data_IF_746612340621
#
_entry.id   IF_746612340621
#
_cell.length_a   1.000
_cell.length_b   1.000
_cell.length_c   1.000
_cell.angle_alpha   90.00
_cell.angle_beta   90.00
_cell.angle_gamma   90.00
#
_symmetry.space_group_name_H-M   'P 1'
#
loop_
_entity.id
_entity.type
_entity.pdbx_description
1 polymer ?
#
# COMPACT_ATOMS: atom_id res chain seq x y z
N UNK A 1 12.45 14.73 4.18
CA UNK A 1 11.36 15.38 4.95
C UNK A 1 10.29 14.12 5.40
N UNK A 2 9.65 14.51 6.36
CA UNK A 2 8.70 12.85 6.68
C UNK A 2 7.58 13.00 5.92
N UNK A 3 7.26 11.70 5.49
CA UNK A 3 5.55 11.55 4.86
C UNK A 3 4.61 12.42 5.54
N UNK A 4 4.36 13.25 5.25
CA UNK A 4 2.73 14.28 5.46
C UNK A 4 1.79 13.05 4.70
N UNK A 5 1.14 12.23 5.59
CA UNK A 5 0.73 10.85 5.11
C UNK A 5 -0.13 10.93 4.28
N UNK A 6 -0.08 10.73 2.70
CA UNK A 6 -0.51 10.64 1.65
C UNK A 6 -1.71 9.30 1.82
N UNK A 7 -0.94 8.21 2.76
CA UNK A 7 -1.72 6.68 2.83
C UNK A 7 -2.59 6.72 3.79
N UNK A 8 -3.47 7.89 4.02
CA UNK A 8 -4.67 7.83 5.31
C UNK A 8 -3.60 7.06 6.61
N UNK A 9 -4.58 6.24 7.38
CA UNK A 9 -3.95 5.63 8.68
C UNK A 9 -2.60 5.39 8.30
N UNK A 10 -1.92 5.53 9.32
CA UNK A 10 -0.45 4.78 9.93
C UNK A 10 -0.52 3.67 10.47
N UNK A 11 -1.92 3.14 11.08
CA UNK A 11 -2.15 2.27 12.23
C UNK A 11 -1.27 0.87 11.82
N UNK A 12 -0.26 0.02 12.76
CA UNK A 12 0.33 -0.70 12.12
C UNK A 12 1.25 -1.18 11.74
N UNK A 13 2.04 -0.02 11.02
CA UNK A 13 3.45 0.34 10.56
C UNK A 13 4.28 0.29 11.29
N UNK A 14 5.02 -0.62 11.29
CA UNK A 14 6.48 -0.57 11.84
C UNK A 14 7.64 0.39 11.67
N UNK A 15 8.54 1.11 12.15
CA UNK A 15 9.69 1.90 12.16
C UNK A 15 9.79 1.53 10.64
N UNK A 16 10.69 0.60 10.89
CA UNK A 16 11.63 0.00 9.67
C UNK A 16 10.77 -0.33 8.52
N UNK A 17 9.10 -0.98 8.36
CA UNK A 17 8.33 -0.82 6.96
C UNK A 17 8.35 0.94 6.63
N UNK A 18 7.89 1.66 7.22
CA UNK A 18 8.02 2.93 7.11
C UNK A 18 9.40 3.65 6.15
N UNK A 19 10.40 3.53 6.75
CA UNK A 19 11.61 3.64 6.17
C UNK A 19 11.73 3.08 4.53
N UNK A 20 11.58 1.88 4.86
CA UNK A 20 11.49 0.75 3.55
C UNK A 20 10.29 1.58 2.52
N UNK A 21 9.25 2.27 2.73
CA UNK A 21 8.76 2.30 2.01
C UNK A 21 8.93 4.10 1.32
N UNK A 22 9.52 4.76 2.36
CA UNK A 22 10.57 6.18 2.07
C UNK A 22 11.42 5.47 1.20
N UNK A 23 12.67 4.93 1.07
CA UNK A 23 13.89 4.57 1.27
C UNK A 23 13.50 3.88 -0.77
N UNK A 24 12.26 3.59 -0.87
CA UNK A 24 11.59 2.35 -2.25
C UNK A 24 11.59 4.14 -2.67
N UNK A 25 10.72 4.51 -2.65
CA UNK A 25 10.31 6.24 -2.87
C UNK A 25 11.37 6.94 -3.46
N UNK A 26 12.32 7.80 -2.49
CA UNK A 26 13.35 8.32 -2.61
C UNK A 26 14.15 7.55 -3.99
N UNK A 27 14.64 6.56 -3.88
CA UNK A 27 15.25 5.71 -5.09
C UNK A 27 14.17 5.37 -6.23
N UNK A 28 13.28 5.39 -6.40
CA UNK A 28 12.70 5.73 -7.86
C UNK A 28 12.47 6.83 -8.35
N UNK A 29 12.40 7.81 -7.44
CA UNK A 29 12.25 9.15 -7.95
C UNK A 29 13.41 9.54 -8.25
N UNK A 30 14.77 9.13 -7.82
CA UNK A 30 16.02 9.19 -8.34
C UNK A 30 16.38 8.46 -9.50
N UNK A 31 16.12 7.17 -9.77
CA UNK A 31 16.33 6.30 -10.97
C UNK A 31 15.50 6.90 -12.15
N UNK A 32 14.38 7.65 -12.21
CA UNK A 32 13.26 7.96 -12.91
C UNK A 32 13.85 9.19 -13.54
N UNK A 33 14.37 10.33 -12.94
CA UNK A 33 15.28 11.26 -13.08
C UNK A 33 16.00 11.15 -14.16
N UNK A 34 17.16 10.06 -13.57
CA UNK A 34 18.18 9.57 -14.57
C UNK A 34 17.34 9.02 -15.98
N UNK A 35 16.23 7.99 -16.04
CA UNK A 35 16.14 7.62 -17.10
C UNK A 35 15.27 8.65 -17.78
N UNK A 36 14.38 9.65 -17.48
CA UNK A 36 13.81 11.06 -17.95
C UNK A 36 14.98 12.06 -18.64
N UNK A 37 16.18 11.87 -18.29
CA UNK A 37 17.45 12.33 -19.37
C UNK A 37 18.22 11.97 -20.28
N UNK A 38 17.61 10.37 -19.90
CA UNK A 38 18.44 9.48 -21.20
C UNK A 38 19.87 8.85 -20.74
N UNK A 39 19.91 9.11 -19.03
CA UNK A 39 21.29 9.00 -18.95
C UNK A 39 21.65 7.35 -18.04
N UNK A 40 22.66 7.30 -18.19
CA UNK A 40 23.20 5.95 -17.26
C UNK A 40 22.39 6.01 -15.99
N UNK A 41 21.48 5.01 -15.32
CA UNK A 41 21.78 4.99 -13.79
C UNK A 41 22.86 4.64 -13.28
N UNK A 42 23.32 5.04 -11.90
CA UNK A 42 24.68 5.16 -11.21
C UNK A 42 24.89 3.62 -10.76
N UNK A 43 25.89 3.00 -10.73
CA UNK A 43 25.54 1.39 -10.11
C UNK A 43 25.22 0.95 -8.76
N UNK A 44 26.12 2.89 -8.24
CA UNK A 44 25.22 2.86 -6.49
C UNK A 44 23.67 2.69 -6.59
N UNK A 45 23.00 3.11 -7.23
CA UNK A 45 21.23 2.46 -7.05
C UNK A 45 21.19 1.04 -7.05
N UNK A 46 21.97 0.25 -8.45
CA UNK A 46 21.69 -0.76 -8.28
C UNK A 46 22.28 -1.85 -6.43
N UNK A 47 23.42 -1.35 -6.21
CA UNK A 47 23.53 -1.70 -4.62
C UNK A 47 22.70 -1.15 -3.72
N UNK A 48 22.06 -0.14 -3.77
CA UNK A 48 20.88 0.51 -3.36
C UNK A 48 19.45 -0.71 -2.69
N UNK A 49 18.95 -0.81 -4.29
CA UNK A 49 18.29 -1.81 -4.59
C UNK A 49 18.50 -2.71 -3.78
N UNK A 50 19.87 -3.53 -3.96
CA UNK A 50 19.92 -4.79 -3.24
C UNK A 50 20.06 -5.18 -1.98
N UNK A 51 20.44 -4.01 -1.22
CA UNK A 51 20.37 -3.32 0.24
C UNK A 51 19.15 -3.22 0.58
N UNK A 52 18.18 -2.60 0.46
CA UNK A 52 16.77 -2.49 0.73
C UNK A 52 16.33 -3.98 0.70
N UNK A 53 16.48 -4.87 -0.98
CA UNK A 53 15.32 -5.75 -0.88
C UNK A 53 16.12 -7.14 0.29
N UNK A 54 17.87 -6.78 0.52
CA UNK A 54 17.90 -7.67 1.82
C UNK A 54 17.57 -6.97 3.01
N UNK A 55 17.14 -5.97 3.20
CA UNK A 55 16.69 -5.35 4.70
C UNK A 55 15.19 -5.74 4.78
N UNK A 56 14.50 -5.97 3.36
CA UNK A 56 13.05 -6.37 3.20
C UNK A 56 12.88 -7.77 3.75
N UNK A 57 13.80 -8.45 3.32
CA UNK A 57 13.95 -9.72 3.57
C UNK A 57 14.08 -10.17 5.11
N UNK A 58 15.09 -9.39 5.88
CA UNK A 58 15.58 -9.34 7.27
C UNK A 58 14.36 -9.02 8.45
N UNK A 59 13.42 -7.78 8.15
CA UNK A 59 12.77 -7.39 9.50
C UNK A 59 11.41 -8.44 8.68
N UNK A 60 11.40 -9.36 8.37
CA UNK A 60 9.68 -10.07 7.55
C UNK A 60 9.02 -9.85 9.13
N UNK A 61 7.54 -9.80 9.42
CA UNK A 61 6.75 -10.44 10.67
C UNK A 61 6.94 -11.66 11.00
N UNK A 62 6.87 -11.51 12.42
CA UNK A 62 7.41 -12.99 12.88
C UNK A 62 6.38 -13.86 12.99
N UNK A 63 6.74 -15.28 12.15
CA UNK A 63 5.99 -16.28 11.89
C UNK A 63 4.41 -16.62 12.98
N UNK A 64 5.09 -16.82 14.09
CA UNK A 64 4.71 -17.13 15.22
C UNK A 64 3.72 -16.06 15.41
N UNK A 65 3.36 -14.58 14.74
CA UNK A 65 2.85 -13.87 15.35
C UNK A 65 0.95 -14.08 15.28
N UNK A 66 0.40 -13.97 16.16
CA UNK A 66 -0.86 -14.36 16.34
C UNK A 66 -1.87 -13.25 15.27
N UNK A 67 -2.57 -14.23 14.63
CA UNK A 67 -3.52 -13.06 13.53
C UNK A 67 -4.89 -13.55 13.59
N UNK A 68 -5.31 -14.36 14.38
CA UNK A 68 -6.49 -14.97 14.47
C UNK A 68 -6.72 -14.16 15.93
N UNK A 69 -8.23 -13.76 15.87
CA UNK A 69 -8.95 -13.46 17.20
C UNK A 69 -9.94 -14.22 17.77
N UNK A 70 -8.94 -14.42 19.24
CA UNK A 70 -10.33 -15.52 20.26
C UNK A 70 -10.38 -15.00 21.27
N UNK A 71 -11.48 -14.65 22.05
CA UNK A 71 -11.96 -14.37 23.36
C UNK A 71 -11.21 -14.64 24.24
N UNK A 72 -10.57 -13.41 25.10
CA UNK A 72 -9.89 -13.82 25.95
C UNK A 72 -8.34 -12.83 25.58
N UNK A 73 -8.28 -12.59 24.05
CA UNK A 73 -7.25 -11.84 23.64
C UNK A 73 -7.27 -10.72 23.97
N UNK A 74 -6.13 -10.03 23.24
CA UNK A 74 -6.32 -8.63 23.61
C UNK A 74 -5.80 -8.44 21.68
N UNK A 75 -7.83 -7.59 21.63
CA UNK A 75 -7.94 -7.58 20.03
C UNK A 75 -7.39 -6.08 19.73
N UNK A 76 -6.85 -5.30 20.62
CA UNK A 76 -6.09 -3.97 20.31
C UNK A 76 -4.79 -4.76 19.67
N UNK A 77 -4.09 -5.92 20.18
CA UNK A 77 -2.80 -6.02 19.68
C UNK A 77 -2.76 -7.39 18.31
N UNK A 78 -3.95 -7.77 18.33
CA UNK A 78 -4.23 -8.37 16.92
C UNK A 78 -4.93 -7.63 15.38
N UNK A 79 -5.22 -6.48 15.74
CA UNK A 79 -5.62 -5.55 14.89
C UNK A 79 -4.24 -5.21 14.18
N UNK A 80 -3.67 -4.64 15.41
CA UNK A 80 -1.93 -3.87 15.16
C UNK A 80 -1.29 -5.35 14.44
N UNK A 81 -1.26 -6.66 15.07
CA UNK A 81 -0.68 -7.56 14.29
C UNK A 81 -1.16 -8.09 12.73
N UNK A 82 -2.40 -7.86 12.32
CA UNK A 82 -2.84 -7.85 11.23
C UNK A 82 -2.34 -6.82 10.26
N UNK A 83 -2.77 -5.82 11.27
CA UNK A 83 -1.87 -4.06 10.03
C UNK A 83 -0.41 -4.34 9.71
N UNK A 84 0.37 -4.73 10.47
CA UNK A 84 1.97 -4.91 10.52
C UNK A 84 2.47 -5.76 9.36
N UNK A 85 1.79 -6.61 9.27
CA UNK A 85 1.97 -8.03 7.87
C UNK A 85 1.31 -7.10 6.92
N UNK A 86 0.03 -6.83 6.62
CA UNK A 86 -0.36 -5.69 5.53
C UNK A 86 0.52 -4.78 5.39
N UNK A 87 1.06 -4.26 5.89
CA UNK A 87 2.21 -3.04 5.55
C UNK A 87 3.40 -3.33 5.53
N UNK A 88 3.77 -4.94 5.83
CA UNK A 88 5.21 -5.50 5.35
C UNK A 88 5.10 -5.89 3.84
N UNK A 89 3.79 -6.74 3.33
CA UNK A 89 3.33 -7.43 2.01
C UNK A 89 2.82 -5.93 1.21
N UNK A 90 2.69 -4.90 1.77
CA UNK A 90 2.51 -3.69 0.68
C UNK A 90 3.88 -3.14 0.51
N UNK A 91 4.87 -2.93 1.74
CA UNK A 91 6.03 -2.55 1.30
C UNK A 91 6.78 -3.40 0.36
N UNK A 92 6.82 -4.60 0.74
CA UNK A 92 7.16 -5.68 -0.51
C UNK A 92 6.85 -5.56 -1.99
N UNK A 93 5.29 -5.05 -2.44
CA UNK A 93 5.02 -4.69 -3.29
C UNK A 93 4.90 -3.56 -3.98
N UNK A 94 5.23 -2.75 -3.08
CA UNK A 94 5.41 -1.07 -3.59
C UNK A 94 6.97 -1.32 -4.10
N UNK A 95 8.36 -2.05 -3.46
CA UNK A 95 9.70 -2.48 -3.84
C UNK A 95 9.47 -2.95 -4.91
N UNK A 96 8.95 -3.91 -5.33
CA UNK A 96 8.89 -4.58 -7.06
C UNK A 96 8.52 -3.65 -8.17
N UNK A 97 7.17 -3.23 -7.51
CA UNK A 97 6.58 -2.23 -8.58
C UNK A 97 7.44 -1.01 -8.84
N UNK A 98 8.15 -0.46 -7.79
CA UNK A 98 8.66 1.08 -8.09
C UNK A 98 10.33 0.61 -8.75
N UNK A 99 10.93 -0.34 -8.21
CA UNK A 99 12.43 -0.71 -8.42
C UNK A 99 12.45 -1.74 -9.34
N UNK A 100 11.64 -2.43 -10.11
CA UNK A 100 11.79 -4.33 -10.20
C UNK A 100 11.03 -3.91 -11.19
N UNK A 101 10.22 -3.06 -11.42
CA UNK A 101 9.04 -3.13 -12.65
C UNK A 101 8.55 -4.53 -12.81
N UNK A 102 8.15 -5.32 -12.12
CA UNK A 102 7.56 -6.57 -12.10
C UNK A 102 6.26 -5.78 -11.47
N UNK A 103 5.03 -6.71 -11.80
CA UNK A 103 3.51 -5.73 -11.82
C UNK A 103 2.48 -7.21 -11.98
N UNK A 104 1.51 -7.34 -10.88
CA UNK A 104 0.84 -8.36 -11.04
C UNK A 104 0.99 -10.16 -10.52
N UNK A 105 0.28 -10.96 -10.64
CA UNK A 105 0.58 -12.41 -9.92
C UNK A 105 2.24 -12.36 -10.07
N UNK A 106 2.95 -12.20 -10.69
CA UNK A 106 4.28 -12.53 -10.97
C UNK A 106 5.28 -12.45 -10.18
N UNK A 107 4.70 -11.03 -9.47
CA UNK A 107 5.43 -10.97 -7.95
C UNK A 107 5.21 -12.14 -6.92
N UNK A 108 6.38 -12.49 -6.47
CA UNK A 108 6.04 -13.73 -4.76
C UNK A 108 5.63 -13.51 -3.63
N UNK A 109 4.62 -12.24 -3.86
CA UNK A 109 4.00 -12.12 -2.40
C UNK A 109 2.74 -12.34 -2.25
N UNK A 110 2.22 -13.19 -1.04
CA UNK A 110 0.95 -13.67 -0.87
C UNK A 110 -0.15 -12.30 -0.77
N UNK A 111 -0.75 -11.85 -2.03
CA UNK A 111 -1.97 -10.49 -2.29
C UNK A 111 -3.07 -11.41 -1.04
N UNK A 112 -3.42 -12.40 -0.86
CA UNK A 112 -4.50 -12.88 -0.33
C UNK A 112 -4.63 -13.21 1.43
N UNK A 113 -3.18 -13.05 1.51
CA UNK A 113 -2.78 -12.92 3.24
C UNK A 113 -2.54 -11.54 3.55
N UNK A 114 -2.57 -10.68 2.63
CA UNK A 114 -2.92 -8.97 3.02
C UNK A 114 -3.74 -8.98 2.61
N UNK A 115 -4.91 -9.16 2.80
CA UNK A 115 -6.69 -8.55 1.78
C UNK A 115 -7.09 -10.08 3.62
N UNK A 116 -6.78 -11.09 3.56
CA UNK A 116 -7.25 -11.65 5.12
C UNK A 116 -6.93 -10.69 6.14
N UNK A 117 -5.65 -10.45 6.15
CA UNK A 117 -4.92 -9.61 7.26
C UNK A 117 -6.04 -8.41 7.46
N UNK A 118 -5.82 -7.66 6.54
CA UNK A 118 -6.99 -6.27 6.28
C UNK A 118 -8.30 -6.71 6.64
N UNK A 119 -9.16 -7.57 5.84
CA UNK A 119 -10.31 -7.87 6.40
C UNK A 119 -10.64 -7.92 8.13
N UNK A 120 -9.43 -9.03 8.63
CA UNK A 120 -9.77 -9.65 10.39
C UNK A 120 -9.50 -7.83 11.05
N UNK A 121 -8.46 -7.36 10.56
CA UNK A 121 -8.22 -5.57 10.88
C UNK A 121 -9.34 -5.04 11.44
N UNK A 122 -10.32 -4.99 10.29
CA UNK A 122 -11.82 -4.34 10.22
C UNK A 122 -12.71 -4.84 10.73
N UNK A 123 -13.10 -6.45 10.77
CA UNK A 123 -14.00 -6.89 11.36
C UNK A 123 -13.72 -6.95 12.92
N UNK A 124 -12.60 -7.03 13.57
CA UNK A 124 -12.21 -6.80 14.83
C UNK A 124 -12.54 -5.45 15.02
N UNK A 125 -12.26 -4.65 14.49
CA UNK A 125 -12.37 -2.86 14.72
C UNK A 125 -13.84 -2.83 14.97
N UNK A 126 -14.90 -3.24 14.30
CA UNK A 126 -16.27 -3.01 14.26
C UNK A 126 -16.69 -4.28 15.45
N UNK A 127 -16.13 -5.26 15.78
CA UNK A 127 -16.49 -6.26 16.93
C UNK A 127 -16.48 -5.41 18.28
N UNK A 128 -14.87 -4.00 18.43
CA UNK A 128 -14.61 -4.09 19.50
C UNK A 128 -15.98 -2.52 19.13
N UNK A 129 -15.85 -1.69 18.86
CA UNK A 129 -16.60 -0.20 18.40
C UNK A 129 -17.23 -0.68 17.44
N UNK A 130 -18.88 -1.04 17.35
CA UNK A 130 -19.67 -0.85 17.04
C UNK A 130 -19.99 0.25 15.78
N UNK A 131 -20.22 1.80 16.86
CA UNK A 131 -19.56 2.92 16.30
C UNK A 131 -19.20 3.19 15.45
N UNK A 132 -19.32 3.10 14.21
CA UNK A 132 -18.61 3.66 13.35
C UNK A 132 -17.50 5.23 13.80
N UNK A 133 -18.50 5.86 13.81
CA UNK A 133 -17.75 7.25 13.76
C UNK A 133 -16.90 7.75 14.87
N UNK A 134 -16.55 6.67 16.08
CA UNK A 134 -14.98 6.05 16.92
C UNK A 134 -14.71 5.06 16.75
N UNK A 135 -15.21 4.54 15.26
CA UNK A 135 -13.96 3.94 15.07
C UNK A 135 -12.52 4.37 14.19
N UNK A 136 -11.53 3.16 14.64
CA UNK A 136 -10.56 3.70 13.95
C UNK A 136 -10.09 3.79 12.29
N UNK A 137 -9.56 4.78 11.52
CA UNK A 137 -9.84 4.64 10.25
C UNK A 137 -9.28 3.46 10.12
N UNK A 138 -9.48 3.10 8.60
CA UNK A 138 -9.39 1.73 7.70
C UNK A 138 -7.54 2.31 7.18
N UNK A 139 -7.17 1.44 6.78
CA UNK A 139 -5.72 1.40 6.61
C UNK A 139 -5.45 1.52 5.70
N UNK A 140 -5.17 2.22 4.53
CA UNK A 140 -5.58 2.67 2.73
C UNK A 140 -4.28 1.94 1.94
N UNK A 141 -3.41 2.29 2.07
CA UNK A 141 -2.39 2.19 1.67
C UNK A 141 -2.08 0.63 1.12
N UNK A 142 -2.16 -0.48 1.89
CA UNK A 142 -1.61 -1.62 1.86
C UNK A 142 -3.29 -2.24 1.11
N UNK A 143 -4.29 -1.31 1.40
CA UNK A 143 -5.46 -1.61 0.31
C UNK A 143 -5.51 -1.32 -1.35
N UNK A 144 -5.02 -0.11 -1.69
CA UNK A 144 -4.77 0.18 -2.84
C UNK A 144 -3.46 -0.27 -3.63
N UNK A 145 -2.54 -0.92 -2.78
CA UNK A 145 -1.17 -1.70 -3.63
C UNK A 145 -1.93 -2.73 -3.60
N UNK A 146 -3.18 -3.52 -2.96
CA UNK A 146 -3.25 -4.76 -3.17
C UNK A 146 -4.44 -4.89 -4.62
N UNK A 147 -5.15 -4.15 -4.47
CA UNK A 147 -6.17 -4.32 -5.38
C UNK A 147 -5.38 -3.78 -6.60
N UNK A 148 -4.68 -2.77 -7.04
CA UNK A 148 -4.06 -2.36 -7.85
C UNK A 148 -3.11 -3.20 -8.51
N UNK A 149 -2.64 -3.96 -7.78
CA UNK A 149 -2.15 -5.44 -7.75
C UNK A 149 -2.17 -7.05 -7.92
N UNK A 150 -3.71 -7.18 -7.34
CA UNK A 150 -4.37 -8.37 -7.34
C UNK A 150 -5.24 -8.85 -8.85
N UNK A 151 -5.06 -9.60 -9.60
CA UNK A 151 -6.14 -10.56 -10.59
C UNK A 151 -7.20 -10.31 -10.00
N UNK A 152 -7.70 -11.22 -8.86
CA UNK A 152 -8.76 -10.75 -7.90
C UNK A 152 -9.81 -9.97 -7.62
N UNK A 153 -10.28 -9.26 -8.67
CA UNK A 153 -10.43 -7.53 -8.26
C UNK A 153 -12.03 -7.96 -7.40
N UNK A 154 -12.86 -8.99 -7.34
CA UNK A 154 -13.78 -8.90 -6.73
C UNK A 154 -13.59 -8.77 -5.55
N UNK A 155 -12.57 -9.73 -4.42
CA UNK A 155 -12.24 -9.95 -2.97
C UNK A 155 -11.36 -8.73 -2.44
N UNK A 156 -10.80 -8.04 -3.20
CA UNK A 156 -10.92 -6.52 -3.06
C UNK A 156 -12.16 -5.55 -3.50
N UNK A 157 -12.83 -5.36 -4.18
CA UNK A 157 -13.74 -4.96 -4.63
C UNK A 157 -14.77 -5.13 -3.28
N UNK A 158 -14.86 -6.34 -2.53
CA UNK A 158 -15.92 -6.59 -0.89
C UNK A 158 -14.85 -5.72 0.27
N UNK A 159 -13.53 -5.24 -0.01
CA UNK A 159 -13.17 -4.76 1.18
C UNK A 159 -13.31 -2.96 0.96
N UNK A 160 -13.40 -2.91 -0.30
CA UNK A 160 -13.30 -1.47 -0.40
C UNK A 160 -14.54 -1.07 -0.29
N UNK A 161 -16.02 -1.64 -0.68
CA UNK A 161 -17.49 -1.78 0.29
C UNK A 161 -17.37 -1.63 1.65
N UNK A 162 -16.58 -2.27 2.24
CA UNK A 162 -17.07 -2.36 3.24
C UNK A 162 -16.19 -1.03 4.12
N UNK A 163 -14.89 -0.67 3.56
CA UNK A 163 -14.27 0.78 4.10
C UNK A 163 -14.88 2.17 3.55
N UNK A 164 -15.63 1.97 2.35
CA UNK A 164 -16.89 3.02 1.96
C UNK A 164 -17.68 3.83 3.19
N UNK A 165 -18.30 2.48 4.29
CA UNK A 165 -18.69 3.18 5.01
C UNK A 165 -17.91 4.27 6.26
N UNK A 166 -16.65 4.53 5.97
CA UNK A 166 -16.18 5.51 6.63
C UNK A 166 -16.31 7.05 5.77
N UNK A 167 -17.24 7.49 5.80
CA UNK A 167 -17.60 8.16 4.83
C UNK A 167 -17.25 10.00 5.22
N UNK A 168 -16.46 9.60 6.32
CA UNK A 168 -15.83 11.48 6.53
C UNK A 168 -14.27 11.36 6.06
N UNK A 169 -13.73 10.24 5.55
CA UNK A 169 -12.19 10.06 4.94
C UNK A 169 -11.79 9.89 3.45
N UNK A 170 -13.10 10.73 2.65
CA UNK A 170 -12.85 10.48 1.51
C UNK A 170 -12.56 9.00 0.83
N UNK A 171 -12.84 8.00 1.54
CA UNK A 171 -12.53 6.82 0.97
C UNK A 171 -13.37 6.24 -0.32
N UNK A 172 -14.55 7.15 -0.75
CA UNK A 172 -14.86 7.24 -2.13
C UNK A 172 -14.58 7.72 -3.10
N UNK A 173 -13.53 9.01 -2.95
CA UNK A 173 -12.62 9.19 -3.55
C UNK A 173 -11.36 8.15 -4.28
N UNK A 174 -10.79 7.96 -3.07
CA UNK A 174 -9.74 7.06 -2.95
C UNK A 174 -10.36 5.31 -3.88
N UNK A 175 -11.25 5.18 -3.86
CA UNK A 175 -11.94 4.02 -4.19
C UNK A 175 -12.33 4.30 -5.94
N UNK A 176 -12.70 5.27 -6.15
CA UNK A 176 -13.12 6.02 -7.48
C UNK A 176 -11.68 6.12 -7.99
N UNK A 177 -10.39 6.17 -7.84
CA UNK A 177 -8.95 6.28 -8.29
C UNK A 177 -8.65 4.55 -8.72
N UNK A 178 -8.95 3.72 -7.58
CA UNK A 178 -8.52 2.40 -7.85
C UNK A 178 -9.70 2.20 -9.53
N UNK A 179 -10.60 1.97 -9.40
CA UNK A 179 -11.57 1.65 -10.18
C UNK A 179 -10.73 1.80 -11.89
N UNK A 180 -10.54 3.67 -11.76
CA UNK A 180 -10.18 4.47 -12.69
C UNK A 180 -8.99 3.63 -13.22
N UNK A 181 -7.84 3.47 -12.47
CA UNK A 181 -6.49 2.30 -12.48
C UNK A 181 -7.07 1.36 -13.48
N UNK A 182 -7.79 0.29 -12.67
CA UNK A 182 -8.20 -0.86 -13.31
C UNK A 182 -9.09 -0.67 -14.81
N UNK A 183 -9.71 0.56 -14.79
CA UNK A 183 -10.08 0.23 -16.11
C UNK A 183 -8.68 1.02 -17.25
N UNK A 184 -7.93 2.13 -17.14
CA UNK A 184 -6.59 2.16 -17.63
C UNK A 184 -6.24 0.72 -18.00
N UNK A 185 -6.00 0.08 -17.12
CA UNK A 185 -5.28 -1.06 -17.52
C UNK A 185 -5.91 -1.83 -18.11
N UNK A 186 -7.31 -2.66 -18.23
CA UNK A 186 -7.90 -2.99 -18.93
C UNK A 186 -7.75 -2.40 -20.65
N UNK A 187 -7.96 -1.26 -20.48
CA UNK A 187 -7.74 -0.73 -21.99
C UNK A 187 -6.31 -0.55 -22.58
N UNK A 188 -5.35 -0.66 -22.15
CA UNK A 188 -4.09 -0.25 -21.94
C UNK A 188 -3.25 -1.45 -21.28
N UNK A 189 -2.38 -2.19 -21.87
CA UNK A 189 -1.68 -3.10 -20.90
C UNK A 189 -0.28 -2.86 -20.76
N UNK A 190 -0.96 -1.34 -20.03
CA UNK A 190 0.20 -0.95 -18.56
C UNK A 190 0.17 -1.40 -17.05
N UNK A 191 0.92 -1.20 -16.49
CA UNK A 191 0.98 -1.11 -14.96
C UNK A 191 0.42 0.09 -14.46
N UNK A 192 -0.51 0.05 -13.57
CA UNK A 192 -0.74 0.75 -12.63
C UNK A 192 0.28 2.03 -12.05
N UNK A 193 1.42 1.70 -12.01
CA UNK A 193 2.87 2.69 -11.96
C UNK A 193 2.53 3.36 -13.42
N UNK A 194 2.44 2.65 -14.40
CA UNK A 194 2.55 3.33 -15.82
C UNK A 194 1.58 4.44 -15.67
N UNK A 195 -0.09 3.84 -15.09
CA UNK A 195 -1.33 4.49 -15.50
C UNK A 195 -1.29 5.95 -15.07
N UNK A 196 -0.62 5.46 -13.79
CA UNK A 196 -0.14 7.04 -12.63
C UNK A 196 0.62 8.19 -13.16
N UNK A 197 2.10 7.59 -13.98
CA UNK A 197 2.52 8.28 -14.54
C UNK A 197 2.25 8.89 -15.51
N UNK A 198 1.42 8.28 -16.28
CA UNK A 198 0.98 8.70 -18.02
C UNK A 198 -0.01 9.77 -17.64
N UNK A 199 -0.91 9.86 -16.60
CA UNK A 199 -1.70 10.78 -16.21
C UNK A 199 -0.93 12.55 -16.06
N UNK A 200 0.54 12.41 -15.90
CA UNK A 200 0.51 14.20 -16.17
C UNK A 200 0.39 14.75 -16.89
N UNK A 201 -0.15 14.86 -17.98
CA UNK A 201 -0.45 15.79 -19.11
C UNK A 201 -2.03 16.33 -17.97
N UNK A 202 -2.68 15.75 -17.21
CA UNK A 202 -3.45 15.98 -16.21
C UNK A 202 -3.42 15.08 -14.69
N UNK A 203 -2.52 15.46 -13.91
CA UNK A 203 -2.27 15.31 -13.03
C UNK A 203 -2.82 14.30 -11.69
N UNK A 204 -2.42 13.26 -11.84
CA UNK A 204 -3.31 12.03 -10.64
C UNK A 204 -1.98 11.42 -9.79
N UNK A 205 -0.91 11.90 -9.18
CA UNK A 205 -0.15 11.85 -8.73
C UNK A 205 -0.48 10.76 -7.46
N UNK A 206 0.53 10.28 -7.17
CA UNK A 206 0.11 9.16 -5.64
C UNK A 206 -0.03 10.03 -4.42
N UNK A 207 0.69 11.38 -4.07
CA UNK A 207 0.28 12.38 -4.10
C UNK A 207 -1.00 12.93 -3.91
N UNK A 208 -1.63 13.17 -5.19
CA UNK A 208 -3.29 13.63 -5.48
C UNK A 208 -4.74 12.68 -4.72
N UNK A 209 -4.08 11.29 -4.90
CA UNK A 209 -5.39 9.94 -4.45
C UNK A 209 -5.18 10.48 -2.83
N UNK A 210 -4.24 11.30 -2.03
CA UNK A 210 -3.71 10.54 -0.86
C UNK A 210 -3.83 11.82 0.09
N UNK A 211 -3.90 13.06 -0.53
CA UNK A 211 -3.87 14.07 0.30
C UNK A 211 -3.42 15.63 -0.04
N UNK A 212 -3.76 16.33 -0.50
CA UNK A 212 -2.93 17.28 -1.03
C UNK A 212 -1.80 18.46 -0.33
N UNK A 213 -1.54 19.00 -1.40
CA UNK A 213 -0.37 19.85 -0.99
C UNK A 213 -1.23 21.23 -0.13
N UNK A 214 -0.10 21.38 1.27
CA UNK A 214 0.10 22.04 2.49
C UNK A 214 1.51 23.00 2.32
N UNK A 215 1.96 23.05 1.19
CA UNK A 215 2.58 24.57 1.17
C UNK A 215 2.68 25.37 0.18
N UNK A 216 2.51 26.79 -0.07
CA UNK A 216 2.76 27.62 -0.53
C UNK A 216 3.72 27.75 0.56
#
# INVERSE_FOLDING_TARGET
MPFKSPFGSLAGITPTTLQAITKTEELAETIEAYEWDNLPVPKEHTRSITQLSNQLQEFQPADDMELNFYPGLDARRIINNNLEVAWYLAACIYFHNRLLKTFNDDIPINMGKMLKCLFRAEEIKEWLEPDLMKRDAPVIFPAFLGACNSSDRDSWFALWSLMQEYEHLNITGKWMAVKAIWNEMDKEKKSWVGVVKVSDENPLRLSDFFGGSVFT
#
